data_IF_821266646365
#
_entry.id   IF_821266646365
#
_cell.length_a   1.000
_cell.length_b   1.000
_cell.length_c   1.000
_cell.angle_alpha   90.00
_cell.angle_beta   90.00
_cell.angle_gamma   90.00
#
_symmetry.space_group_name_H-M   'P 1'
#
loop_
_entity.id
_entity.type
_entity.pdbx_description
1 polymer ?
#
# COMPACT_ATOMS: atom_id res chain seq x y z
N UNK A 1 -7.96 20.25 -16.59
CA UNK A 1 -6.76 20.88 -16.66
C UNK A 1 -6.04 21.30 -17.67
N UNK A 2 -5.18 20.20 -18.73
CA UNK A 2 -4.58 20.33 -20.13
C UNK A 2 -5.53 20.89 -20.92
N UNK A 3 -6.60 20.61 -20.86
CA UNK A 3 -7.63 21.35 -22.23
C UNK A 3 -7.75 23.01 -21.87
N UNK A 4 -8.02 23.14 -20.20
CA UNK A 4 -8.42 24.70 -19.95
C UNK A 4 -6.38 25.59 -20.02
N UNK A 5 -5.68 24.83 -19.49
CA UNK A 5 -4.34 25.27 -20.06
C UNK A 5 -3.84 25.63 -21.32
N UNK A 6 -4.06 24.56 -22.24
CA UNK A 6 -3.59 25.00 -23.67
C UNK A 6 -4.48 26.37 -24.03
N UNK A 7 -6.08 26.19 -23.40
CA UNK A 7 -6.80 27.85 -24.50
C UNK A 7 -6.15 28.54 -23.29
N UNK A 8 -5.69 28.98 -22.27
CA UNK A 8 -5.27 29.83 -21.07
C UNK A 8 -4.58 30.30 -22.16
N UNK A 9 -2.92 29.27 -22.59
CA UNK A 9 -1.64 30.23 -23.17
C UNK A 9 -1.97 30.39 -24.38
N UNK A 10 -3.25 30.02 -25.39
CA UNK A 10 -3.64 30.27 -26.63
C UNK A 10 -4.15 31.61 -27.00
N UNK A 11 -5.03 32.54 -25.43
CA UNK A 11 -5.56 33.45 -24.98
C UNK A 11 -4.68 34.54 -24.35
N UNK A 12 -3.43 34.09 -24.18
CA UNK A 12 -2.45 35.17 -23.34
C UNK A 12 -2.88 35.37 -21.70
N UNK A 13 -3.62 34.41 -21.09
CA UNK A 13 -4.39 34.49 -19.87
C UNK A 13 -3.80 33.83 -18.75
N UNK A 14 -3.79 33.85 -17.61
CA UNK A 14 -3.80 33.65 -16.52
C UNK A 14 -3.19 31.69 -16.70
N UNK A 15 -2.76 30.74 -16.42
CA UNK A 15 -2.95 28.89 -15.84
C UNK A 15 -4.04 28.75 -15.37
N UNK A 16 -5.21 27.66 -15.47
CA UNK A 16 -6.08 27.49 -14.33
C UNK A 16 -5.18 27.08 -12.83
N UNK A 17 -5.88 27.48 -12.02
CA UNK A 17 -5.40 26.90 -10.60
C UNK A 17 -5.96 25.67 -10.45
N UNK A 18 -4.41 24.76 -10.17
CA UNK A 18 -4.21 22.73 -9.88
C UNK A 18 -5.68 22.59 -9.52
N UNK A 19 -5.84 23.20 -8.48
CA UNK A 19 -6.94 22.95 -7.22
C UNK A 19 -7.94 22.59 -7.68
N UNK A 20 -8.61 23.58 -8.38
CA UNK A 20 -9.85 23.58 -9.21
C UNK A 20 -9.99 21.82 -10.11
N UNK A 21 -8.95 21.22 -10.61
CA UNK A 21 -9.19 19.88 -10.96
C UNK A 21 -8.55 18.78 -10.28
N UNK A 22 -8.90 18.90 -9.35
CA UNK A 22 -8.98 17.62 -7.89
C UNK A 22 -9.52 16.68 -8.27
N UNK A 23 -9.96 15.66 -8.28
CA UNK A 23 -11.21 14.39 -8.69
C UNK A 23 -11.66 14.64 -7.47
N UNK A 24 -13.00 14.91 -7.08
CA UNK A 24 -13.97 14.21 -6.44
C UNK A 24 -13.46 12.69 -5.45
N UNK A 25 -13.41 12.57 -4.25
CA UNK A 25 -13.23 11.84 -3.42
C UNK A 25 -14.30 10.90 -3.30
N UNK A 26 -15.06 9.61 -3.63
CA UNK A 26 -15.48 8.81 -3.62
C UNK A 26 -15.47 7.63 -3.54
N UNK A 27 -14.32 7.17 -2.39
CA UNK A 27 -14.10 6.57 -1.75
C UNK A 27 -13.99 6.16 -0.37
N UNK A 28 -14.99 4.85 0.20
CA UNK A 28 -15.82 5.32 1.67
C UNK A 28 -14.52 5.05 2.19
N UNK A 29 -13.30 4.20 1.89
CA UNK A 29 -12.18 4.44 3.14
C UNK A 29 -11.95 5.57 3.42
N UNK A 30 -11.74 6.51 2.86
CA UNK A 30 -11.05 7.75 2.78
C UNK A 30 -11.91 9.03 2.79
N UNK A 31 -13.57 8.64 2.39
CA UNK A 31 -14.35 9.95 2.12
C UNK A 31 -15.06 10.68 3.33
N UNK A 32 -14.74 10.57 4.59
CA UNK A 32 -14.66 11.33 5.86
C UNK A 32 -13.70 12.04 6.09
N UNK A 33 -12.94 12.32 5.43
CA UNK A 33 -11.53 12.62 5.99
C UNK A 33 -11.05 13.88 5.10
N UNK A 34 -10.49 15.04 5.55
CA UNK A 34 -9.91 16.38 4.90
C UNK A 34 -8.69 15.56 4.31
N UNK A 35 -8.82 15.21 2.75
CA UNK A 35 -7.75 14.30 1.87
C UNK A 35 -7.05 15.75 1.27
N UNK A 36 -5.99 15.87 1.68
CA UNK A 36 -4.80 16.69 0.94
C UNK A 36 -4.46 16.10 -0.55
N UNK A 37 -4.72 16.60 -1.62
CA UNK A 37 -4.39 15.80 -2.55
C UNK A 37 -2.86 17.07 -3.45
N UNK A 38 -2.51 17.94 -2.42
CA UNK A 38 -1.50 18.77 -3.49
C UNK A 38 -0.23 17.91 -3.24
N UNK A 39 1.02 18.91 -3.92
CA UNK A 39 2.19 17.86 -3.44
C UNK A 39 2.45 18.28 -2.32
N UNK A 40 2.91 17.15 -1.40
CA UNK A 40 3.73 17.66 -0.20
C UNK A 40 5.10 16.39 -0.25
N UNK A 41 5.93 17.33 0.14
CA UNK A 41 7.19 16.51 0.34
C UNK A 41 7.65 15.57 0.92
N UNK A 42 7.00 15.33 2.34
CA UNK A 42 6.53 14.82 3.55
C UNK A 42 6.89 13.35 2.81
N UNK A 43 5.87 13.06 1.81
CA UNK A 43 5.97 12.07 0.96
C UNK A 43 6.82 11.31 0.55
N UNK A 44 7.96 11.35 0.09
CA UNK A 44 9.43 11.46 -0.16
C UNK A 44 9.85 10.60 0.81
N UNK A 45 9.78 11.09 2.36
CA UNK A 45 10.29 10.22 2.92
C UNK A 45 9.29 9.30 4.10
N UNK A 46 7.99 9.17 3.86
CA UNK A 46 7.35 8.30 4.41
C UNK A 46 7.26 7.11 4.40
N UNK A 47 8.64 6.45 3.94
CA UNK A 47 8.74 5.23 4.09
C UNK A 47 10.15 4.90 4.37
N UNK A 48 10.92 6.02 4.86
CA UNK A 48 11.74 5.87 5.06
C UNK A 48 12.10 5.01 6.34
N UNK A 49 13.82 4.27 6.84
CA UNK A 49 13.81 3.14 7.11
C UNK A 49 13.08 1.68 7.54
N UNK A 50 11.92 1.65 6.44
CA UNK A 50 10.89 0.57 6.32
C UNK A 50 11.62 -0.18 5.19
N UNK A 51 11.46 -1.17 5.08
CA UNK A 51 11.44 -2.32 3.88
C UNK A 51 10.13 -3.53 3.44
N UNK A 52 9.94 -2.92 2.62
CA UNK A 52 8.38 -3.96 1.89
C UNK A 52 8.86 -5.00 1.43
N UNK A 53 8.24 -6.49 1.94
CA UNK A 53 8.67 -7.35 1.34
C UNK A 53 7.27 -8.07 0.84
N UNK A 54 7.57 -8.39 -0.53
CA UNK A 54 6.42 -8.40 -1.41
C UNK A 54 7.23 -9.98 -1.55
N UNK A 55 5.89 -10.88 -1.54
CA UNK A 55 5.96 -12.70 -1.96
C UNK A 55 5.02 -12.69 -2.86
N UNK A 56 5.21 -11.62 -3.99
CA UNK A 56 3.91 -11.84 -5.43
C UNK A 56 4.96 -10.70 -5.92
N UNK A 57 4.80 -10.95 -7.10
CA UNK A 57 5.89 -10.20 -8.30
C UNK A 57 5.22 -8.98 -8.88
N UNK A 58 3.41 -9.51 -9.30
CA UNK A 58 2.65 -8.57 -9.01
C UNK A 58 2.41 -7.21 -8.92
N UNK A 59 2.38 -7.46 -7.23
CA UNK A 59 2.20 -6.59 -6.32
C UNK A 59 3.50 -6.08 -5.85
N UNK A 60 4.65 -6.16 -6.05
CA UNK A 60 5.90 -5.92 -6.24
C UNK A 60 6.06 -4.95 -7.79
N UNK A 61 5.92 -5.58 -8.86
CA UNK A 61 5.99 -4.59 -9.93
C UNK A 61 4.94 -3.22 -9.98
N UNK A 62 3.97 -3.39 -8.67
CA UNK A 62 3.15 -2.41 -9.14
C UNK A 62 2.98 -1.43 -7.95
N UNK A 63 3.90 -1.99 -6.76
CA UNK A 63 4.57 -1.03 -5.62
C UNK A 63 5.06 -0.69 -5.08
N UNK A 64 6.34 -1.41 -5.92
CA UNK A 64 7.82 -1.41 -5.34
C UNK A 64 8.72 0.27 -5.93
N UNK A 65 7.91 0.72 -7.11
CA UNK A 65 7.87 2.39 -7.37
C UNK A 65 7.91 3.27 -6.21
N UNK A 66 6.77 2.97 -5.75
CA UNK A 66 5.93 3.67 -4.94
C UNK A 66 6.78 3.80 -3.63
N UNK A 67 6.88 2.84 -3.16
CA UNK A 67 7.75 2.59 -1.57
C UNK A 67 8.61 3.33 -2.01
N UNK A 68 9.97 3.50 -3.15
CA UNK A 68 11.16 3.81 -3.13
C UNK A 68 10.84 5.33 -3.14
N UNK A 69 9.67 5.51 -4.02
CA UNK A 69 9.85 7.42 -4.12
C UNK A 69 9.55 7.93 -3.14
N UNK A 70 8.50 6.86 -1.76
CA UNK A 70 8.54 7.02 -0.64
C UNK A 70 9.66 7.17 0.40
N UNK A 71 11.01 6.96 -0.09
CA UNK A 71 12.07 6.11 0.53
C UNK A 71 12.10 5.48 1.44
N UNK A 72 11.47 4.15 0.95
CA UNK A 72 11.64 3.20 1.51
C UNK A 72 12.44 1.73 0.65
N UNK A 73 12.49 1.06 1.08
CA UNK A 73 13.07 -0.39 0.43
C UNK A 73 11.79 -1.28 -0.17
N UNK A 74 11.85 -1.91 -1.44
CA UNK A 74 11.05 -2.46 -1.72
C UNK A 74 12.00 -3.98 -2.08
N UNK A 75 11.57 -5.01 -1.88
CA UNK A 75 12.10 -6.40 -2.04
C UNK A 75 10.91 -7.41 -2.23
N UNK A 76 11.40 -7.58 -3.82
CA UNK A 76 10.47 -9.53 -4.06
C UNK A 76 11.26 -10.75 -3.01
N UNK A 77 10.54 -11.40 -2.67
CA UNK A 77 11.19 -13.05 -2.13
C UNK A 77 10.23 -13.85 -2.40
N UNK A 78 11.16 -14.87 -2.91
CA UNK A 78 9.89 -15.96 -3.55
C UNK A 78 10.61 -17.22 -2.84
N UNK A 79 10.18 -18.97 -3.16
CA UNK A 79 10.39 -20.23 -2.47
C UNK A 79 12.28 -20.29 -3.10
N UNK A 80 12.29 -19.87 -3.67
CA UNK A 80 13.96 -20.11 -3.33
C UNK A 80 14.98 -18.91 -2.63
N UNK A 81 14.34 -17.90 -2.08
CA UNK A 81 15.25 -17.02 -1.58
C UNK A 81 16.02 -17.78 -0.33
N UNK A 82 17.22 -17.90 -0.30
CA UNK A 82 17.09 -18.16 1.27
C UNK A 82 17.50 -16.76 2.06
N UNK A 83 16.05 -16.45 2.27
CA UNK A 83 16.39 -15.47 4.04
C UNK A 83 15.55 -16.37 4.82
N UNK A 84 16.63 -16.08 6.11
CA UNK A 84 16.30 -16.00 7.41
C UNK A 84 14.62 -15.83 8.35
N UNK A 85 14.37 -16.69 9.16
CA UNK A 85 13.34 -16.54 9.61
C UNK A 85 13.46 -14.60 10.53
N UNK A 86 14.88 -14.47 10.78
CA UNK A 86 15.31 -13.05 11.25
C UNK A 86 14.99 -12.34 10.51
N UNK A 87 15.13 -12.05 9.15
CA UNK A 87 14.68 -11.39 8.25
C UNK A 87 13.26 -10.87 7.82
N UNK A 88 12.65 -11.81 8.30
CA UNK A 88 10.85 -11.34 8.29
C UNK A 88 10.77 -10.25 9.73
N UNK A 89 11.25 -10.28 10.57
CA UNK A 89 10.87 -9.65 12.07
C UNK A 89 11.96 -9.15 12.60
N UNK A 90 12.83 -8.34 11.48
CA UNK A 90 13.64 -7.16 11.49
C UNK A 90 12.97 -6.01 11.79
N UNK A 91 13.44 -4.70 12.57
CA UNK A 91 13.25 -3.72 12.69
C UNK A 91 12.68 -3.08 11.39
N UNK A 92 11.44 -2.26 10.98
CA UNK A 92 11.13 -1.48 9.95
C UNK A 92 10.18 -2.70 8.15
N UNK A 93 10.84 -3.96 8.55
CA UNK A 93 9.95 -5.12 7.97
C UNK A 93 8.86 -5.33 7.84
N UNK A 94 8.35 -4.77 6.52
CA UNK A 94 6.73 -4.66 6.54
C UNK A 94 6.81 -5.78 5.36
N UNK A 95 5.93 -7.06 5.69
CA UNK A 95 6.11 -7.95 4.58
C UNK A 95 4.34 -8.17 4.42
N UNK A 96 4.22 -7.80 2.76
CA UNK A 96 2.99 -7.19 2.22
C UNK A 96 1.98 -8.55 2.07
N UNK A 97 0.70 -8.45 2.69
CA UNK A 97 -0.49 -9.79 2.41
C UNK A 97 0.03 -9.74 0.80
N UNK A 98 0.08 -11.47 0.71
CA UNK A 98 -0.03 -11.74 -0.72
C UNK A 98 -1.74 -12.17 -0.63
N UNK A 99 -2.48 -11.38 -1.56
CA UNK A 99 -4.17 -11.58 -1.50
C UNK A 99 -4.09 -12.75 -2.19
N UNK A 100 -4.39 -13.93 -1.34
CA UNK A 100 -4.51 -15.42 -1.64
C UNK A 100 -5.94 -15.87 -1.77
N UNK A 101 -6.73 -14.78 -1.67
CA UNK A 101 -8.04 -14.86 -2.10
C UNK A 101 -8.28 -15.73 -3.32
N UNK A 102 -9.40 -16.59 -2.36
CA UNK A 102 -9.69 -18.64 -3.36
C UNK A 102 -10.14 -18.44 -4.97
N UNK A 103 -10.43 -17.49 -5.73
CA UNK A 103 -9.92 -16.64 -7.01
C UNK A 103 -8.67 -16.87 -7.59
N UNK A 104 -7.50 -17.03 -7.14
CA UNK A 104 -6.48 -17.35 -8.14
C UNK A 104 -5.54 -18.31 -7.88
N UNK A 105 -6.70 -18.99 -8.90
CA UNK A 105 -6.10 -20.64 -9.69
C UNK A 105 -4.80 -20.86 -10.18
N UNK A 106 -4.13 -19.85 -10.26
CA UNK A 106 -2.60 -19.87 -10.67
C UNK A 106 -1.91 -19.97 -10.20
N UNK A 107 -1.65 -19.70 -8.50
CA UNK A 107 -0.46 -19.91 -7.80
C UNK A 107 -0.63 -21.50 -7.48
N UNK A 108 0.99 -21.92 -7.60
CA UNK A 108 1.21 -23.72 -7.79
C UNK A 108 1.32 -23.61 -5.79
N UNK A 109 0.61 -24.97 -5.54
CA UNK A 109 0.69 -25.25 -4.15
C UNK A 109 1.70 -24.76 -3.27
N UNK A 110 2.95 -25.37 -3.93
CA UNK A 110 4.14 -24.83 -3.08
C UNK A 110 4.51 -23.84 -2.44
N UNK A 111 4.24 -22.92 -3.56
CA UNK A 111 3.90 -21.21 -3.16
C UNK A 111 3.05 -20.91 -2.04
N UNK A 112 1.49 -21.03 -2.44
CA UNK A 112 0.57 -21.23 -1.08
C UNK A 112 1.43 -21.45 0.15
N UNK A 113 1.84 -22.88 0.43
CA UNK A 113 2.35 -23.46 1.26
C UNK A 113 3.84 -22.60 2.02
N UNK A 114 4.86 -22.02 1.13
CA UNK A 114 5.46 -21.12 1.55
C UNK A 114 5.38 -19.88 1.98
N UNK A 115 4.39 -19.06 1.47
CA UNK A 115 3.56 -18.12 1.84
C UNK A 115 2.75 -18.19 3.07
N UNK A 116 2.26 -19.18 3.81
CA UNK A 116 1.47 -20.12 4.64
C UNK A 116 2.60 -19.97 5.76
N UNK A 117 3.42 -20.16 5.49
CA UNK A 117 4.54 -20.58 6.37
C UNK A 117 5.38 -19.37 6.72
N UNK A 118 5.77 -18.00 5.96
CA UNK A 118 6.14 -16.61 6.33
C UNK A 118 4.87 -16.32 7.49
N UNK A 119 3.57 -16.42 6.92
CA UNK A 119 2.45 -15.79 7.92
C UNK A 119 2.44 -16.52 9.52
N UNK A 120 2.91 -17.55 9.86
CA UNK A 120 3.15 -18.26 10.85
C UNK A 120 4.12 -17.91 11.34
N UNK A 121 5.32 -17.60 10.64
CA UNK A 121 6.77 -16.97 11.04
C UNK A 121 6.05 -15.36 12.22
N UNK A 122 5.71 -14.90 10.94
CA UNK A 122 5.17 -13.81 11.37
C UNK A 122 4.34 -13.44 12.93
N UNK A 123 3.29 -14.40 12.94
CA UNK A 123 2.32 -14.59 14.07
C UNK A 123 3.01 -15.13 14.86
N UNK A 124 3.78 -16.11 14.78
CA UNK A 124 4.62 -16.27 15.78
C UNK A 124 5.50 -15.13 16.49
N UNK A 125 6.33 -14.67 15.94
CA UNK A 125 6.25 -13.46 16.60
C UNK A 125 5.87 -11.66 17.03
N UNK A 126 4.27 -12.36 16.90
CA UNK A 126 3.62 -11.25 17.03
C UNK A 126 3.02 -10.03 15.81
N UNK A 127 3.93 -10.32 15.11
CA UNK A 127 3.51 -9.35 13.95
C UNK A 127 2.48 -9.81 13.01
N UNK A 128 1.86 -8.85 12.46
CA UNK A 128 0.85 -8.84 11.22
C UNK A 128 1.24 -8.60 9.77
N UNK A 129 0.96 -9.11 8.86
CA UNK A 129 1.00 -8.71 7.28
C UNK A 129 0.46 -7.01 7.08
N UNK A 130 0.90 -6.55 6.67
CA UNK A 130 0.74 -5.71 5.87
C UNK A 130 -0.62 -5.78 4.58
N UNK A 131 -1.90 -5.14 4.52
CA UNK A 131 -2.59 -5.11 3.54
C UNK A 131 -1.96 -4.22 2.33
N UNK A 132 -2.23 -4.63 1.19
CA UNK A 132 -2.11 -3.57 -0.05
C UNK A 132 -2.33 -2.21 0.15
N UNK A 133 -3.28 -2.25 1.04
CA UNK A 133 -3.93 -0.78 0.41
C UNK A 133 -3.26 0.16 1.47
N UNK A 134 -2.85 -0.04 2.74
CA UNK A 134 -2.35 0.28 4.03
C UNK A 134 -0.76 1.37 3.31
N UNK A 135 -0.39 0.32 1.91
CA UNK A 135 0.66 1.66 1.22
C UNK A 135 0.38 2.55 0.80
N UNK A 136 -1.01 2.83 0.35
CA UNK A 136 -1.93 3.78 -0.62
C UNK A 136 -2.43 4.81 0.88
N UNK A 137 -2.73 4.77 1.69
CA UNK A 137 -3.31 5.10 2.94
C UNK A 137 -2.23 5.77 3.68
N UNK A 138 -1.06 5.16 3.66
CA UNK A 138 0.10 5.95 4.24
C UNK A 138 0.64 7.27 3.84
N UNK A 139 0.35 6.95 2.24
CA UNK A 139 0.84 8.09 1.57
C UNK A 139 -0.49 8.92 1.49
N UNK A 140 -1.50 9.04 1.50
CA UNK A 140 -2.42 9.74 1.57
C UNK A 140 -2.73 10.69 2.67
N UNK A 141 -1.99 10.30 3.97
CA UNK A 141 -2.26 10.71 5.35
C UNK A 141 -1.34 10.95 6.03
N UNK A 142 -0.18 10.78 5.13
CA UNK A 142 1.60 10.96 5.22
C UNK A 142 2.17 10.50 7.17
N UNK A 143 0.95 9.29 7.34
CA UNK A 143 1.40 8.48 8.49
C UNK A 143 2.17 6.80 8.01
N UNK A 144 2.74 6.59 8.84
CA UNK A 144 2.70 5.09 9.11
C UNK A 144 2.94 4.23 10.40
N UNK A 145 2.20 5.18 11.27
CA UNK A 145 1.82 4.77 12.84
C UNK A 145 0.83 3.95 12.39
N UNK A 146 -0.27 4.63 12.07
CA UNK A 146 -1.97 3.61 11.28
C UNK A 146 -1.51 2.63 10.55
N UNK A 147 -0.58 2.62 9.51
CA UNK A 147 -0.74 2.04 8.37
C UNK A 147 0.88 1.59 8.53
N UNK A 148 0.88 0.34 8.29
CA UNK A 148 2.37 -0.45 7.37
C UNK A 148 3.00 -0.39 8.78
N UNK A 149 2.16 -0.41 10.20
CA UNK A 149 2.75 -0.89 11.31
C UNK A 149 2.89 -2.66 11.53
N UNK A 150 3.54 -3.52 11.41
CA UNK A 150 4.10 -4.62 11.81
C UNK A 150 3.20 -5.27 12.78
N UNK A 151 3.62 -4.21 13.98
CA UNK A 151 3.47 -4.63 15.68
C UNK A 151 2.19 -3.77 15.98
N UNK A 152 1.36 -2.85 14.98
CA UNK A 152 0.18 -2.04 15.63
C UNK A 152 -1.21 -3.23 15.10
N UNK A 153 -1.96 -2.82 15.58
CA UNK A 153 -3.19 -3.82 15.61
C UNK A 153 -3.52 -3.54 14.27
N UNK A 154 -4.39 -4.13 13.22
CA UNK A 154 -5.34 -3.86 12.07
C UNK A 154 -6.30 -2.16 12.70
N UNK A 155 -5.75 -1.41 11.33
CA UNK A 155 -6.76 -0.33 11.79
C UNK A 155 -8.33 -0.37 11.58
N UNK A 156 -9.19 -0.62 12.41
CA UNK A 156 -10.04 -0.85 12.66
C UNK A 156 -11.41 -0.23 11.74
N UNK A 157 -11.09 0.66 10.95
CA UNK A 157 -11.60 1.74 9.70
C UNK A 157 -11.91 0.95 8.48
N UNK A 158 -11.77 -0.43 8.36
CA UNK A 158 -11.96 -1.15 7.32
C UNK A 158 -12.70 -2.63 7.79
N UNK A 159 -14.27 -2.01 8.26
CA UNK A 159 -14.99 -3.27 8.10
C UNK A 159 -15.54 -3.76 6.81
N UNK A 160 -15.10 -4.44 6.07
CA UNK A 160 -15.76 -5.11 5.06
C UNK A 160 -17.23 -5.39 5.58
N UNK A 161 -18.25 -4.19 5.58
CA UNK A 161 -19.55 -4.86 5.36
C UNK A 161 -20.32 -5.74 3.90
N UNK A 162 -19.85 -6.78 4.34
CA UNK A 162 -20.45 -8.10 3.40
C UNK A 162 -22.18 -7.75 3.69
N UNK A 163 -23.00 -7.51 2.43
CA UNK A 163 -23.63 -7.90 2.62
C UNK A 163 -24.56 -8.92 2.97
N UNK A 164 -25.03 -9.14 3.77
CA UNK A 164 -25.66 -10.14 4.37
C UNK A 164 -26.60 -10.68 2.81
N UNK A 165 -27.00 -12.14 2.48
CA UNK A 165 -27.68 -12.21 1.71
C UNK A 165 -29.71 -12.22 2.13
N UNK A 166 -30.04 -11.36 1.51
CA UNK A 166 -31.48 -11.08 1.61
C UNK A 166 -32.29 -11.28 1.74
N UNK A 167 -33.25 -12.36 2.62
CA UNK A 167 -34.29 -13.39 2.86
C UNK A 167 -35.37 -13.13 2.15
#
# INVERSE_FOLDING_TARGET
>A
YFTEFLKAVQSKKQPPKIESFYPPVDEPAIESKNIDLSGRQERKQIFKGKTFVFLNAKQHKKLSAAVIFGGGDARLITEESKEDDSFFSAPGTCVVEAGLTDSQTLIPDSQKKWIHSIMDILRRKGLRPIPEAEIGLAVIFVTTENYCDPQGQPSTGLKTTTPGPSL
#
